data_IF_930472490676
#
_entry.id   IF_930472490676
#
_cell.length_a   1.000
_cell.length_b   1.000
_cell.length_c   1.000
_cell.angle_alpha   90.00
_cell.angle_beta   90.00
_cell.angle_gamma   90.00
#
_symmetry.space_group_name_H-M   'P 1'
#
loop_
_entity.id
_entity.type
_entity.pdbx_description
1 polymer ?
#
# COMPACT_ATOMS: atom_id res chain seq x y z
N UNK A 1 -3.33 -6.77 -10.17
CA UNK A 1 -2.48 -7.77 -9.04
C UNK A 1 -2.28 -6.35 -7.98
N UNK A 2 -2.78 -6.71 -6.75
CA UNK A 2 -2.72 -5.57 -5.84
C UNK A 2 -2.15 -6.29 -4.57
N UNK A 3 -0.46 -6.29 -4.02
CA UNK A 3 -0.21 -6.73 -2.97
C UNK A 3 0.48 -5.37 -2.37
N UNK A 4 -0.44 -6.00 -0.60
CA UNK A 4 -0.49 -4.86 0.24
C UNK A 4 0.10 -5.60 0.80
N UNK A 5 1.26 -5.34 1.32
CA UNK A 5 2.47 -5.68 2.19
C UNK A 5 2.28 -4.68 3.68
N UNK A 6 1.39 -4.61 4.42
CA UNK A 6 1.28 -3.98 5.75
C UNK A 6 2.17 -4.25 6.93
N UNK A 7 2.79 -3.01 7.76
CA UNK A 7 4.18 -3.30 8.30
C UNK A 7 2.98 -2.46 9.65
N UNK A 8 2.41 -3.65 10.33
CA UNK A 8 2.01 -2.25 12.00
C UNK A 8 3.04 -2.76 12.99
N UNK A 9 3.59 -1.74 13.09
CA UNK A 9 4.69 -1.47 14.36
C UNK A 9 3.79 -1.21 15.63
N UNK A 10 4.12 -1.65 16.67
CA UNK A 10 3.68 -1.35 17.99
C UNK A 10 3.80 0.04 18.77
N UNK A 11 3.79 0.72 19.26
CA UNK A 11 3.57 2.18 19.39
C UNK A 11 4.59 2.56 20.03
N UNK A 12 5.03 1.60 20.76
CA UNK A 12 6.08 1.79 21.48
C UNK A 12 7.83 1.85 20.69
N UNK A 13 8.03 1.41 19.46
CA UNK A 13 8.86 1.75 18.64
C UNK A 13 9.11 3.03 17.42
N UNK A 14 7.66 3.77 17.69
CA UNK A 14 7.59 4.77 16.44
C UNK A 14 7.54 6.27 17.44
N UNK A 15 8.65 7.25 16.71
CA UNK A 15 8.98 8.13 17.22
C UNK A 15 8.16 9.34 16.03
N UNK A 16 8.07 10.26 16.36
CA UNK A 16 7.85 11.54 15.48
C UNK A 16 8.41 12.32 16.89
N UNK A 17 9.51 13.15 15.63
CA UNK A 17 10.17 14.10 15.97
C UNK A 17 10.89 13.86 17.36
N UNK A 18 11.55 12.89 17.85
CA UNK A 18 12.36 12.27 18.69
C UNK A 18 11.39 11.89 19.91
N UNK A 19 9.91 11.67 19.71
CA UNK A 19 9.08 11.51 21.02
C UNK A 19 8.15 10.41 20.56
N UNK A 20 8.21 9.02 21.47
CA UNK A 20 7.77 8.06 21.43
C UNK A 20 6.12 8.21 21.13
N UNK A 21 5.41 7.99 20.00
CA UNK A 21 4.07 8.76 19.94
C UNK A 21 3.05 7.23 21.03
N UNK A 22 1.67 7.95 21.37
CA UNK A 22 0.96 8.00 22.27
C UNK A 22 -0.10 7.21 21.97
N UNK A 23 -0.70 7.54 20.51
CA UNK A 23 -1.67 7.14 19.28
C UNK A 23 -1.11 5.82 18.45
N UNK A 24 -1.84 4.74 18.61
CA UNK A 24 -1.69 4.01 17.11
C UNK A 24 -1.20 4.77 15.69
N UNK A 25 -0.01 3.93 15.18
CA UNK A 25 0.07 4.68 14.09
C UNK A 25 0.50 3.55 12.80
N UNK A 26 0.78 4.11 11.64
CA UNK A 26 1.12 2.52 10.85
C UNK A 26 1.96 2.95 9.45
N UNK A 27 2.48 2.28 9.20
CA UNK A 27 3.42 2.63 7.49
C UNK A 27 2.40 1.40 6.81
N UNK A 28 2.04 1.64 5.22
CA UNK A 28 1.74 0.69 4.54
C UNK A 28 2.39 1.07 3.28
N UNK A 29 3.29 -0.36 2.87
CA UNK A 29 4.17 -0.93 1.93
C UNK A 29 2.93 -0.83 0.60
N UNK A 30 2.54 -0.08 -0.43
CA UNK A 30 1.61 -1.10 -1.54
C UNK A 30 2.28 -0.64 -2.72
N UNK A 31 2.52 -2.16 -3.29
CA UNK A 31 2.94 -2.17 -4.51
C UNK A 31 1.85 -2.55 -5.84
N UNK A 32 1.80 -2.01 -6.82
CA UNK A 32 0.74 -2.11 -7.52
C UNK A 32 1.59 -2.19 -9.08
N UNK A 33 1.05 -2.98 -9.96
CA UNK A 33 1.28 -2.65 -11.52
C UNK A 33 1.76 -1.49 -11.72
N UNK A 34 2.75 -1.12 -12.82
CA UNK A 34 2.81 -0.15 -13.25
C UNK A 34 2.05 -0.01 -14.52
N UNK A 35 1.42 1.69 -14.30
CA UNK A 35 0.57 2.07 -15.39
C UNK A 35 -1.16 1.23 -15.47
N UNK A 36 -1.76 1.03 -14.56
CA UNK A 36 -3.08 -0.03 -14.24
C UNK A 36 -3.78 1.02 -13.68
N UNK A 37 -3.04 2.08 -12.97
CA UNK A 37 -3.97 3.13 -12.20
C UNK A 37 -3.61 4.66 -12.52
N UNK A 38 -4.13 5.65 -12.52
CA UNK A 38 -4.49 6.62 -12.74
C UNK A 38 -4.05 7.58 -11.16
N UNK A 39 -3.84 8.90 -11.42
CA UNK A 39 -2.97 9.64 -10.34
C UNK A 39 -4.22 9.84 -9.38
N UNK A 40 -5.46 9.84 -9.96
CA UNK A 40 -6.65 10.53 -8.97
C UNK A 40 -7.46 8.72 -8.38
N UNK A 41 -7.29 7.67 -9.01
CA UNK A 41 -7.46 6.22 -8.33
C UNK A 41 -6.66 6.21 -7.16
N UNK A 42 -5.17 6.51 -7.47
CA UNK A 42 -4.27 5.99 -6.43
C UNK A 42 -4.81 7.72 -5.15
N UNK A 43 -4.53 8.56 -4.98
CA UNK A 43 -5.26 9.82 -4.47
C UNK A 43 -6.45 9.15 -3.32
N UNK A 44 -7.36 8.65 -4.33
CA UNK A 44 -8.45 8.36 -3.68
C UNK A 44 -8.53 6.74 -3.02
N UNK A 45 -7.68 6.00 -3.27
CA UNK A 45 -7.51 4.34 -2.62
C UNK A 45 -6.28 5.15 -1.30
N UNK A 46 -5.36 5.88 -1.41
CA UNK A 46 -4.56 6.49 -0.14
C UNK A 46 -5.47 6.60 0.58
N UNK A 47 -6.29 7.93 0.06
CA UNK A 47 -7.46 8.27 1.61
C UNK A 47 -8.53 6.98 1.81
N UNK A 48 -9.24 6.16 1.34
CA UNK A 48 -10.12 4.81 2.14
C UNK A 48 -9.12 4.11 2.64
N UNK A 49 -7.89 3.78 2.45
CA UNK A 49 -7.19 3.56 2.90
C UNK A 49 -7.12 3.92 4.76
N UNK A 50 -6.37 5.24 4.67
CA UNK A 50 -6.31 5.71 5.83
C UNK A 50 -7.61 6.10 6.57
N UNK A 51 -9.00 6.27 5.90
CA UNK A 51 -10.12 6.42 6.59
C UNK A 51 -10.55 4.67 7.22
N UNK A 52 -10.14 4.02 6.52
CA UNK A 52 -10.65 2.49 6.97
C UNK A 52 -9.38 2.18 8.40
N UNK A 53 -8.01 2.77 8.21
CA UNK A 53 -7.08 2.84 9.32
C UNK A 53 -7.74 3.16 10.46
N UNK A 54 -8.12 4.52 10.66
CA UNK A 54 -8.98 5.01 11.25
C UNK A 54 -10.33 4.19 12.20
N UNK A 55 -10.93 3.54 11.14
CA UNK A 55 -11.78 2.99 11.92
C UNK A 55 -11.91 1.86 13.09
N UNK A 56 -10.28 1.24 12.23
CA UNK A 56 -9.96 0.02 12.82
C UNK A 56 -9.23 0.23 13.96
N UNK A 57 -8.29 1.51 13.87
CA UNK A 57 -7.59 1.85 15.21
C UNK A 57 -8.05 3.12 16.20
N UNK A 58 -9.04 3.54 15.77
CA UNK A 58 -9.52 4.37 16.10
C UNK A 58 -8.50 5.64 15.74
N UNK A 59 -8.07 7.15 16.54
CA UNK A 59 -7.92 7.85 16.45
C UNK A 59 -6.36 7.52 16.23
N UNK A 60 -5.22 7.66 14.60
CA UNK A 60 -4.36 7.26 14.23
C UNK A 60 -3.02 8.93 14.87
N UNK A 61 -1.83 8.53 14.49
CA UNK A 61 -1.14 9.53 14.77
C UNK A 61 -1.81 10.27 12.94
N UNK A 62 -1.15 11.92 13.08
CA UNK A 62 -0.91 12.14 11.64
C UNK A 62 -0.03 11.77 10.94
N UNK A 63 1.16 11.72 11.70
CA UNK A 63 2.16 11.46 10.70
C UNK A 63 1.56 9.41 10.26
N UNK A 64 0.97 8.82 10.08
CA UNK A 64 0.97 7.46 9.62
C UNK A 64 1.28 7.59 7.64
N UNK A 65 1.64 6.58 7.39
CA UNK A 65 2.36 6.82 5.95
C UNK A 65 1.50 5.83 5.01
N UNK A 66 1.15 6.22 3.68
CA UNK A 66 0.73 4.91 2.37
C UNK A 66 1.77 5.14 1.78
N UNK A 67 2.15 4.19 1.26
CA UNK A 67 3.58 4.82 0.20
C UNK A 67 3.12 3.24 -0.76
N UNK A 68 2.72 4.14 -2.05
CA UNK A 68 2.49 2.90 -3.65
C UNK A 68 3.24 3.28 -4.30
N UNK A 69 3.98 1.71 -4.58
CA UNK A 69 5.29 1.85 -5.35
C UNK A 69 4.73 0.87 -6.58
N UNK A 70 5.03 1.23 -7.73
CA UNK A 70 4.42 1.38 -9.41
C UNK A 70 5.60 -0.13 -9.59
N UNK A 71 5.31 -1.52 -10.23
CA UNK A 71 6.27 -1.99 -10.52
C UNK A 71 6.13 -2.43 -11.82
N UNK A 72 6.51 -2.65 -12.57
CA UNK A 72 6.65 -3.21 -13.87
C UNK A 72 6.25 -4.31 -14.23
N UNK A 73 5.22 -4.67 -14.84
CA UNK A 73 4.65 -5.71 -15.23
C UNK A 73 5.25 -7.01 -15.58
N UNK A 74 7.05 -6.81 -15.97
CA UNK A 74 7.66 -7.67 -16.46
C UNK A 74 8.75 -8.29 -15.36
N UNK A 75 8.67 -7.43 -14.17
CA UNK A 75 9.33 -7.53 -12.92
C UNK A 75 8.23 -7.81 -11.60
N UNK A 76 7.53 -7.86 -11.66
CA UNK A 76 6.12 -8.16 -11.03
C UNK A 76 5.69 -9.97 -10.88
N UNK A 77 5.72 -10.87 -10.32
CA UNK A 77 5.50 -12.28 -10.15
C UNK A 77 3.77 -12.58 -9.07
N UNK A 78 3.47 -13.25 -9.65
CA UNK A 78 2.44 -13.67 -8.92
C UNK A 78 1.84 -15.45 -9.17
N UNK A 79 2.13 -16.54 -8.94
CA UNK A 79 2.41 -17.76 -8.85
C UNK A 79 2.70 -18.25 -9.62
N UNK A 80 4.16 -17.99 -9.66
CA UNK A 80 4.93 -18.03 -10.58
C UNK A 80 5.37 -17.61 -12.13
N UNK A 81 4.62 -16.74 -12.12
CA UNK A 81 3.84 -16.03 -13.72
C UNK A 81 4.18 -14.61 -13.52
N UNK A 82 4.71 -13.77 -14.63
CA UNK A 82 4.98 -12.85 -14.38
C UNK A 82 3.02 -11.65 -14.74
N UNK A 83 3.18 -10.55 -14.21
CA UNK A 83 1.90 -9.83 -14.68
C UNK A 83 1.69 -9.59 -16.17
N UNK A 84 2.54 -9.34 -16.68
CA UNK A 84 2.47 -9.23 -18.21
C UNK A 84 2.55 -10.68 -19.10
N UNK A 85 3.04 -11.68 -18.37
CA UNK A 85 2.82 -13.01 -19.12
C UNK A 85 1.35 -13.60 -19.04
N UNK A 86 0.92 -12.95 -17.79
CA UNK A 86 -0.77 -13.26 -17.41
C UNK A 86 -1.60 -12.68 -18.69
N UNK A 87 -1.14 -11.22 -18.50
CA UNK A 87 -2.00 -10.55 -19.12
C UNK A 87 -2.10 -10.61 -20.53
N UNK A 88 -1.00 -11.22 -21.37
CA UNK A 88 -0.75 -12.04 -22.57
C UNK A 88 -1.39 -13.21 -23.02
N UNK A 89 -1.70 -14.27 -21.84
CA UNK A 89 -2.32 -15.57 -21.82
C UNK A 89 -3.33 -15.28 -21.38
N UNK A 90 -3.90 -14.15 -20.96
CA UNK A 90 -5.31 -13.90 -20.65
C UNK A 90 -6.14 -13.25 -22.12
N UNK A 91 -5.34 -12.88 -22.60
CA UNK A 91 -5.49 -12.13 -24.29
C UNK A 91 -5.83 -13.21 -25.30
N UNK A 92 -6.29 -14.18 -25.15
CA UNK A 92 -6.09 -15.09 -26.08
C UNK A 92 -5.84 -14.32 -27.42
N UNK A 93 -5.79 -14.36 -28.75
CA UNK A 93 -6.01 -13.53 -29.71
C UNK A 93 -7.12 -14.12 -30.65
#
# INVERSE_FOLDING_TARGET
CTMISDFCITSESWFIAGTAVSVPTFYLDIKITEGTNTKNEKAAYIKQIFEGMEVILGQVASASYIVIHEVRADSWGYQGETQEFRYIKGKSL
#
